data_IF_423236788884
#
_entry.id   IF_423236788884
#
_cell.length_a   1.000
_cell.length_b   1.000
_cell.length_c   1.000
_cell.angle_alpha   90.00
_cell.angle_beta   90.00
_cell.angle_gamma   90.00
#
_symmetry.space_group_name_H-M   'P 1'
#
loop_
_entity.id
_entity.type
_entity.pdbx_description
1 polymer ?
#
# COMPACT_ATOMS: atom_id res chain seq x y z
N UNK A 1 49.19 10.46 4.16
CA UNK A 1 48.43 10.50 4.22
C UNK A 1 47.45 11.27 4.38
N UNK A 2 47.48 12.09 3.17
CA UNK A 2 46.25 13.23 2.37
C UNK A 2 45.21 12.26 1.63
N UNK A 3 45.87 10.91 0.98
CA UNK A 3 44.73 10.40 0.15
C UNK A 3 44.08 9.71 0.74
N UNK A 4 44.54 8.95 1.81
CA UNK A 4 43.69 7.91 2.61
C UNK A 4 42.42 8.67 3.69
N UNK A 5 42.24 10.25 3.73
CA UNK A 5 41.17 10.96 4.22
C UNK A 5 40.56 11.07 3.15
N UNK A 6 40.69 11.17 2.26
CA UNK A 6 39.58 11.91 0.96
C UNK A 6 39.09 10.25 0.55
N UNK A 7 39.75 9.27 0.46
CA UNK A 7 39.32 8.10 0.11
C UNK A 7 37.67 7.12 1.12
N UNK A 8 38.35 7.54 2.56
CA UNK A 8 37.22 7.39 3.58
C UNK A 8 35.97 8.59 3.60
N UNK A 9 36.19 9.39 3.01
CA UNK A 9 35.02 11.34 2.80
C UNK A 9 34.20 10.07 1.62
N UNK A 10 35.00 9.98 0.22
CA UNK A 10 34.41 9.35 -0.67
C UNK A 10 33.11 8.03 -0.45
N UNK A 11 34.32 6.94 0.53
CA UNK A 11 32.86 6.15 0.61
C UNK A 11 32.11 5.95 1.45
N UNK A 12 32.25 7.16 2.72
CA UNK A 12 31.04 8.17 3.55
C UNK A 12 30.13 8.67 2.51
N UNK A 13 30.19 9.11 1.52
CA UNK A 13 29.09 9.70 0.57
C UNK A 13 28.50 9.20 0.01
N UNK A 14 29.57 7.88 -0.52
CA UNK A 14 28.42 6.42 -1.51
C UNK A 14 27.84 5.89 -0.34
N UNK A 15 27.80 5.82 0.96
CA UNK A 15 27.41 4.82 2.18
C UNK A 15 26.11 6.01 1.95
N UNK A 16 26.11 7.26 2.16
CA UNK A 16 25.04 8.15 2.70
C UNK A 16 24.17 8.70 1.35
N UNK A 17 24.57 8.43 0.50
CA UNK A 17 24.26 8.70 -1.11
C UNK A 17 22.83 7.64 -1.18
N UNK A 18 23.23 6.33 -0.61
CA UNK A 18 22.11 4.61 -0.54
C UNK A 18 21.33 4.96 0.36
N UNK A 19 21.10 5.78 1.52
CA UNK A 19 19.99 5.91 2.30
C UNK A 19 19.02 7.23 2.08
N UNK A 20 19.14 7.87 0.38
CA UNK A 20 18.49 8.73 0.66
C UNK A 20 17.16 8.69 -0.08
N UNK A 21 17.17 7.85 -0.41
CA UNK A 21 16.25 6.66 -1.84
C UNK A 21 15.08 6.05 -0.91
N UNK A 22 14.06 6.31 -0.21
CA UNK A 22 12.96 5.39 -0.30
C UNK A 22 12.32 4.95 -1.11
N UNK A 23 13.35 4.75 -1.90
CA UNK A 23 12.74 3.83 -3.60
C UNK A 23 12.73 2.53 -3.12
N UNK A 24 11.78 1.36 -3.58
CA UNK A 24 12.30 0.42 -3.36
C UNK A 24 11.90 -0.30 -5.16
N UNK A 25 12.75 -1.13 -5.75
CA UNK A 25 12.34 -1.45 -7.02
C UNK A 25 11.48 -2.71 -6.95
N UNK A 26 11.40 -3.56 -6.00
CA UNK A 26 10.58 -4.55 -5.74
C UNK A 26 9.65 -4.10 -4.10
N UNK A 27 8.61 -4.54 -4.56
CA UNK A 27 7.14 -5.13 -3.70
C UNK A 27 8.06 -5.69 -2.21
N UNK A 28 8.87 -6.96 -2.86
CA UNK A 28 9.38 -7.95 -1.31
C UNK A 28 9.94 -7.09 -0.61
N UNK A 29 11.08 -6.30 -1.17
CA UNK A 29 11.91 -5.11 -0.47
C UNK A 29 11.18 -4.59 0.16
N UNK A 30 10.11 -3.57 -0.61
CA UNK A 30 9.30 -3.11 0.36
C UNK A 30 8.61 -3.34 1.89
N UNK A 31 7.73 -4.71 1.60
CA UNK A 31 7.46 -5.41 2.76
C UNK A 31 8.32 -5.59 3.50
N UNK A 32 9.65 -6.17 3.23
CA UNK A 32 10.62 -6.15 4.21
C UNK A 32 11.34 -5.05 5.28
N UNK A 33 11.40 -4.04 4.07
CA UNK A 33 11.73 -2.73 5.19
C UNK A 33 10.43 -2.25 5.66
N UNK A 34 9.61 -2.63 5.25
CA UNK A 34 8.00 -2.38 6.24
C UNK A 34 7.89 -2.86 7.82
N UNK A 35 7.80 -4.09 7.29
CA UNK A 35 8.34 -5.21 8.46
C UNK A 35 9.13 -4.79 9.56
N UNK A 36 10.24 -4.77 9.09
CA UNK A 36 11.86 -3.87 9.66
C UNK A 36 11.59 -2.88 10.94
N UNK A 37 11.03 -1.70 10.06
CA UNK A 37 10.67 -0.22 10.71
C UNK A 37 9.59 -0.94 11.68
N UNK A 38 9.20 -1.52 11.60
CA UNK A 38 7.76 -2.29 12.45
C UNK A 38 8.15 -3.32 13.83
N UNK A 39 9.01 -3.94 13.41
CA UNK A 39 10.65 -4.65 14.35
C UNK A 39 10.98 -3.81 15.04
N UNK A 40 11.57 -2.88 14.61
CA UNK A 40 12.90 -1.87 15.15
C UNK A 40 12.00 -0.79 15.76
N UNK A 41 10.77 -0.94 15.67
CA UNK A 41 10.02 0.66 16.10
C UNK A 41 10.66 1.84 15.77
N UNK A 42 11.23 2.07 14.20
CA UNK A 42 11.88 3.12 13.58
C UNK A 42 10.52 3.51 13.01
N UNK A 43 10.00 4.78 13.62
CA UNK A 43 8.93 5.62 12.97
C UNK A 43 9.26 6.09 11.53
N UNK A 44 11.33 6.47 11.57
CA UNK A 44 11.52 7.70 10.71
C UNK A 44 12.02 6.27 9.11
N UNK A 45 12.33 5.47 9.54
CA UNK A 45 12.45 4.55 8.46
C UNK A 45 10.83 3.82 7.84
N UNK A 46 9.51 3.97 9.02
CA UNK A 46 8.31 3.58 8.32
C UNK A 46 8.36 4.45 7.42
N UNK A 47 7.93 6.24 7.95
CA UNK A 47 7.66 7.21 7.00
C UNK A 47 8.56 6.99 5.54
N UNK A 48 9.41 6.99 5.86
CA UNK A 48 10.51 6.83 4.48
C UNK A 48 9.85 5.93 3.34
N UNK A 49 8.46 5.08 3.81
CA UNK A 49 8.18 3.78 2.85
C UNK A 49 7.28 4.48 2.31
N UNK A 50 6.92 6.06 2.26
CA UNK A 50 5.66 6.76 1.64
C UNK A 50 6.53 8.05 0.81
N UNK A 51 5.54 8.62 -0.39
CA UNK A 51 5.79 9.27 -1.32
C UNK A 51 6.84 10.85 -0.39
N UNK A 52 7.91 11.13 -1.03
CA UNK A 52 7.82 12.29 -0.34
C UNK A 52 7.32 13.48 -1.49
N UNK A 53 7.44 14.69 -0.91
CA UNK A 53 6.99 16.01 -1.66
C UNK A 53 6.92 15.67 -3.30
N UNK A 54 8.13 15.45 -3.53
CA UNK A 54 8.37 15.44 -4.94
C UNK A 54 7.63 14.20 -5.77
N UNK A 55 8.37 13.27 -5.24
CA UNK A 55 7.94 11.67 -5.87
C UNK A 55 6.10 11.72 -4.76
N UNK A 56 5.27 12.13 -4.57
CA UNK A 56 3.92 12.73 -4.52
C UNK A 56 3.52 13.13 -5.53
N UNK A 57 4.27 14.45 -6.61
CA UNK A 57 4.29 15.05 -7.65
C UNK A 57 3.77 13.87 -8.91
N UNK A 58 4.57 13.02 -8.82
CA UNK A 58 4.05 12.25 -9.80
C UNK A 58 2.87 11.21 -9.73
N UNK A 59 2.75 11.45 -8.54
CA UNK A 59 1.42 10.74 -8.60
C UNK A 59 0.33 11.66 -8.95
N UNK A 60 0.15 12.68 -8.17
CA UNK A 60 -0.67 13.67 -8.43
C UNK A 60 -0.85 14.55 -9.90
N UNK A 61 0.00 14.45 -10.57
CA UNK A 61 0.23 15.64 -11.42
C UNK A 61 -0.58 14.41 -12.70
N UNK A 62 -0.55 13.22 -12.96
CA UNK A 62 -1.58 12.23 -14.24
C UNK A 62 -2.99 12.73 -13.82
N UNK A 63 -3.16 12.36 -12.29
CA UNK A 63 -4.68 12.93 -11.52
C UNK A 63 -5.26 14.11 -12.08
N UNK A 64 -4.82 15.11 -11.64
CA UNK A 64 -4.77 16.04 -12.01
C UNK A 64 -5.20 16.69 -13.25
N UNK A 65 -4.20 16.21 -14.21
CA UNK A 65 -4.23 16.75 -15.80
C UNK A 65 -5.82 15.61 -16.44
N UNK A 66 -5.42 14.44 -15.53
CA UNK A 66 -7.02 13.34 -16.49
C UNK A 66 -8.66 14.33 -15.21
N UNK A 67 -8.24 15.01 -14.49
CA UNK A 67 -9.60 15.36 -14.14
C UNK A 67 -9.91 16.98 -14.95
N UNK A 68 -8.69 17.64 -14.88
CA UNK A 68 -8.81 18.81 -16.03
C UNK A 68 -8.65 18.91 -17.15
N UNK A 69 -8.70 17.58 -17.99
CA UNK A 69 -9.12 17.25 -19.42
C UNK A 69 -10.13 16.34 -19.66
N UNK A 70 -10.69 16.10 -18.59
CA UNK A 70 -12.33 15.44 -18.50
C UNK A 70 -13.11 16.27 -19.52
N UNK A 71 -14.30 15.63 -20.14
CA UNK A 71 -14.90 16.66 -20.67
C UNK A 71 -16.04 17.59 -19.91
N UNK A 72 -16.32 16.85 -18.57
CA UNK A 72 -17.02 17.67 -17.61
C UNK A 72 -16.26 19.12 -17.24
N UNK A 73 -15.24 19.21 -16.67
CA UNK A 73 -14.21 20.06 -17.09
C UNK A 73 -14.32 21.24 -18.15
N UNK A 74 -13.81 20.36 -19.13
CA UNK A 74 -13.84 21.70 -19.88
C UNK A 74 -15.46 22.40 -20.84
N UNK A 75 -16.07 21.50 -20.77
CA UNK A 75 -17.74 21.80 -20.31
C UNK A 75 -18.02 23.29 -19.02
N UNK A 76 -17.46 22.92 -18.22
CA UNK A 76 -17.38 23.96 -17.29
C UNK A 76 -16.76 24.54 -17.53
N UNK A 77 -15.50 25.05 -18.10
CA UNK A 77 -14.57 25.70 -18.02
C UNK A 77 -15.03 26.54 -19.37
N UNK A 78 -15.59 25.88 -20.36
CA UNK A 78 -16.34 26.23 -22.03
C UNK A 78 -17.51 27.26 -21.36
N UNK A 79 -18.19 27.25 -20.56
CA UNK A 79 -19.52 27.34 -20.08
C UNK A 79 -19.07 28.72 -19.63
N UNK A 80 -17.73 29.64 -18.81
CA UNK A 80 -17.63 30.75 -18.36
C UNK A 80 -16.92 31.72 -18.89
N UNK A 81 -17.49 32.63 -19.51
CA UNK A 81 -17.02 33.86 -20.52
C UNK A 81 -15.76 34.30 -20.21
N UNK A 82 -15.47 34.37 -18.73
CA UNK A 82 -14.37 34.73 -18.33
C UNK A 82 -13.03 33.73 -18.39
N UNK A 83 -13.26 32.44 -18.39
CA UNK A 83 -12.11 31.19 -18.41
C UNK A 83 -11.71 30.66 -20.06
N UNK A 84 -12.15 31.43 -21.01
CA UNK A 84 -12.23 31.07 -22.42
C UNK A 84 -10.42 31.32 -22.75
N UNK A 85 -9.88 32.08 -21.96
CA UNK A 85 -8.63 32.19 -21.88
C UNK A 85 -7.67 32.19 -20.95
N UNK A 86 -7.91 30.87 -20.04
CA UNK A 86 -7.16 30.30 -19.17
C UNK A 86 -6.44 29.33 -20.01
N UNK A 87 -5.27 29.60 -19.45
CA UNK A 87 -4.37 28.11 -19.94
C UNK A 87 -4.32 26.86 -19.37
N UNK A 88 -5.06 26.38 -19.46
CA UNK A 88 -5.62 24.35 -18.63
C UNK A 88 -3.82 24.01 -18.04
N UNK A 89 -2.87 24.43 -18.87
CA UNK A 89 -1.51 23.81 -18.18
C UNK A 89 -1.13 24.91 -17.28
N UNK A 90 -1.62 25.87 -17.09
CA UNK A 90 -1.15 27.03 -16.10
C UNK A 90 -1.83 26.65 -15.03
N UNK A 91 -3.57 25.59 -14.80
CA UNK A 91 -4.14 26.05 -13.71
C UNK A 91 -3.26 24.58 -13.07
N UNK A 92 -3.25 23.30 -13.95
CA UNK A 92 -2.46 22.60 -13.52
C UNK A 92 -1.53 22.14 -12.89
N UNK A 93 -0.66 23.56 -13.12
CA UNK A 93 1.04 24.03 -12.47
C UNK A 93 0.73 24.48 -10.93
N UNK A 94 -0.10 25.44 -11.62
CA UNK A 94 -0.56 25.84 -10.18
C UNK A 94 -1.44 24.77 -9.22
N UNK A 95 -2.07 24.09 -9.45
CA UNK A 95 -2.90 22.77 -8.20
C UNK A 95 -1.87 22.00 -7.97
N UNK A 96 -0.60 21.65 -8.94
CA UNK A 96 0.55 21.05 -8.55
C UNK A 96 1.05 21.64 -7.34
N UNK A 97 1.42 22.87 -7.78
CA UNK A 97 2.21 24.12 -6.33
C UNK A 97 1.64 23.49 -5.21
N UNK A 98 0.11 23.83 -5.50
CA UNK A 98 -0.20 23.42 -3.94
C UNK A 98 -0.27 22.07 -2.89
N UNK A 99 -0.06 21.02 -3.68
CA UNK A 99 -0.52 19.93 -3.15
C UNK A 99 1.41 19.47 -3.34
N UNK A 100 2.12 20.14 -4.10
CA UNK A 100 3.42 19.50 -3.61
C UNK A 100 4.18 20.59 -2.47
N UNK A 101 3.30 21.81 -1.74
CA UNK A 101 3.68 22.60 -1.24
C UNK A 101 4.61 22.27 0.16
N UNK A 102 5.55 22.62 0.41
CA UNK A 102 6.37 21.99 2.16
C UNK A 102 5.44 22.20 3.25
N UNK A 103 4.22 22.76 3.13
CA UNK A 103 3.16 22.35 4.49
C UNK A 103 2.69 21.31 4.09
N UNK A 104 2.31 20.83 2.97
CA UNK A 104 1.21 19.38 2.16
C UNK A 104 2.64 18.12 2.82
N UNK A 105 3.41 18.35 2.66
CA UNK A 105 4.63 17.47 3.07
C UNK A 105 4.70 17.22 4.42
N UNK A 106 4.95 18.47 4.88
CA UNK A 106 4.83 18.41 6.86
C UNK A 106 3.51 17.36 7.30
N UNK A 107 2.32 18.32 6.45
CA UNK A 107 1.15 17.32 7.04
C UNK A 107 0.60 15.76 6.46
N UNK A 108 1.41 15.41 5.44
CA UNK A 108 1.73 14.13 5.02
C UNK A 108 2.27 13.08 6.27
N UNK A 109 3.68 13.93 6.31
CA UNK A 109 4.59 13.01 7.38
C UNK A 109 4.22 13.14 8.71
N UNK A 110 3.23 13.99 9.03
CA UNK A 110 2.45 13.70 10.35
C UNK A 110 1.26 12.74 10.12
N UNK A 111 1.08 12.44 9.29
CA UNK A 111 -0.11 11.75 9.20
C UNK A 111 0.11 10.45 9.37
N UNK A 112 1.74 10.00 8.43
CA UNK A 112 2.07 8.86 8.31
C UNK A 112 2.72 8.34 9.94
N UNK A 113 3.18 9.29 10.05
CA UNK A 113 3.59 9.19 11.57
C UNK A 113 2.56 8.89 12.73
N UNK A 114 1.17 9.52 12.51
CA UNK A 114 0.08 8.99 13.20
C UNK A 114 -0.46 7.51 13.07
N UNK A 115 -0.50 7.29 11.56
CA UNK A 115 -0.53 5.99 11.37
C UNK A 115 0.36 4.92 11.75
N UNK A 116 1.54 5.25 11.55
CA UNK A 116 2.56 4.49 12.38
C UNK A 116 2.27 3.96 14.14
N UNK A 117 2.27 5.03 14.83
CA UNK A 117 2.09 4.81 15.77
C UNK A 117 0.26 3.94 16.06
N UNK A 118 -0.91 4.53 15.43
CA UNK A 118 -1.64 3.45 15.25
C UNK A 118 -1.87 2.34 14.85
N UNK A 119 -1.16 1.67 14.18
CA UNK A 119 -0.51 0.47 14.01
C UNK A 119 0.56 -0.35 14.90
N UNK A 120 1.16 0.48 15.23
CA UNK A 120 1.83 -0.14 16.65
C UNK A 120 1.13 -0.66 17.71
N UNK A 121 0.25 0.23 17.87
CA UNK A 121 -0.66 0.09 19.12
C UNK A 121 -1.73 -0.77 19.06
N UNK A 122 -2.59 -0.94 17.75
CA UNK A 122 -3.17 -2.16 17.42
C UNK A 122 -2.48 -3.02 17.72
N UNK A 123 -1.41 -3.83 16.93
CA UNK A 123 -0.85 -4.82 16.92
C UNK A 123 -0.77 -5.12 18.65
N UNK A 124 0.26 -4.20 19.57
CA UNK A 124 0.10 -4.49 20.76
C UNK A 124 -0.73 -4.71 21.76
N UNK A 125 -2.36 -4.43 21.43
CA UNK A 125 -3.51 -4.52 21.75
C UNK A 125 -3.46 -5.96 21.62
N UNK A 126 -3.53 -6.28 19.84
CA UNK A 126 -3.59 -7.79 19.85
C UNK A 126 -2.52 -8.92 20.19
N UNK A 127 -1.43 -8.44 21.53
CA UNK A 127 -0.50 -8.95 21.88
C UNK A 127 0.30 -9.27 20.90
N UNK A 128 0.77 -8.15 19.88
CA UNK A 128 1.96 -8.29 18.95
C UNK A 128 3.10 -7.79 19.96
N UNK A 129 4.34 -8.40 19.98
CA UNK A 129 5.87 -7.93 20.65
C UNK A 129 6.11 -7.63 19.31
N UNK A 130 6.75 -6.57 18.84
CA UNK A 130 6.90 -5.88 17.65
C UNK A 130 8.61 -6.54 17.33
N UNK A 131 9.73 -6.07 18.59
CA UNK A 131 10.61 -6.32 18.67
C UNK A 131 11.33 -8.29 18.78
N UNK A 132 10.24 -9.30 18.93
CA UNK A 132 10.24 -10.63 18.97
C UNK A 132 9.49 -10.78 17.41
N UNK A 133 8.92 -9.76 16.59
CA UNK A 133 8.35 -10.24 15.34
C UNK A 133 9.09 -11.00 14.60
N UNK A 134 8.66 -12.00 13.61
CA UNK A 134 9.49 -12.85 12.27
C UNK A 134 8.46 -13.01 11.18
N UNK A 135 8.94 -12.59 10.31
CA UNK A 135 8.37 -12.70 9.07
C UNK A 135 8.19 -14.29 8.57
N UNK A 136 6.83 -14.56 7.92
CA UNK A 136 7.15 -16.17 7.97
C UNK A 136 6.90 -16.01 6.58
N UNK A 137 5.51 -15.43 6.03
CA UNK A 137 5.63 -15.50 4.43
C UNK A 137 4.89 -14.50 4.18
N UNK A 138 5.06 -14.02 2.34
CA UNK A 138 4.17 -12.75 1.74
C UNK A 138 3.47 -13.68 0.93
N UNK A 139 2.42 -13.28 0.62
CA UNK A 139 1.13 -13.40 -0.25
C UNK A 139 0.52 -12.18 -0.93
N UNK A 140 1.56 -12.39 -2.15
CA UNK A 140 0.85 -11.10 -3.17
C UNK A 140 -0.19 -11.27 -3.87
N UNK A 141 -1.04 -10.58 -3.66
CA UNK A 141 -2.58 -10.58 -4.84
C UNK A 141 -2.49 -9.05 -6.00
N UNK A 142 -2.66 -9.43 -7.33
CA UNK A 142 -2.40 -8.49 -8.24
C UNK A 142 -3.74 -8.10 -8.63
N UNK A 143 -4.64 -9.01 -8.11
CA UNK A 143 -6.63 -8.99 -8.49
C UNK A 143 -6.80 -7.72 -8.23
N UNK A 144 -6.95 -7.14 -9.66
CA UNK A 144 -7.71 -5.69 -8.73
C UNK A 144 -8.85 -5.36 -8.51
N UNK A 145 -9.23 -4.81 -7.44
CA UNK A 145 -10.50 -3.98 -6.94
C UNK A 145 -11.16 -3.35 -8.07
N UNK A 146 -11.67 -3.85 -9.22
CA UNK A 146 -12.60 -3.59 -9.99
C UNK A 146 -13.18 -1.74 -9.79
N UNK A 147 -13.89 -2.28 -8.63
CA UNK A 147 -14.98 -1.38 -7.78
C UNK A 147 -14.42 -0.04 -7.65
N UNK A 148 -12.89 -0.10 -7.00
CA UNK A 148 -12.42 0.90 -6.26
C UNK A 148 -11.94 2.17 -7.63
N UNK A 149 -12.67 3.29 -7.03
CA UNK A 149 -12.34 4.04 -8.48
C UNK A 149 -11.39 4.71 -7.75
N UNK A 150 -10.38 4.69 -6.94
CA UNK A 150 -9.13 5.50 -7.16
C UNK A 150 -7.99 4.40 -7.29
N UNK A 151 -8.48 3.00 -7.57
CA UNK A 151 -7.55 1.82 -7.94
C UNK A 151 -7.50 2.53 -9.04
N UNK A 152 -8.78 2.91 -9.94
CA UNK A 152 -8.95 2.79 -11.25
C UNK A 152 -8.22 3.81 -11.74
N UNK A 153 -8.39 5.30 -11.44
CA UNK A 153 -7.64 6.23 -11.89
C UNK A 153 -5.85 6.10 -11.98
N UNK A 154 -5.38 5.47 -10.61
CA UNK A 154 -4.21 5.24 -10.61
C UNK A 154 -3.54 4.46 -11.66
N UNK A 155 -4.42 2.98 -11.97
CA UNK A 155 -4.10 2.50 -12.74
C UNK A 155 -3.84 3.11 -15.02
N UNK A 156 -5.03 4.57 -14.74
CA UNK A 156 -5.22 5.10 -16.09
C UNK A 156 -3.89 6.01 -15.59
N UNK A 157 -3.25 6.85 -15.14
CA UNK A 157 -2.29 7.01 -14.95
C UNK A 157 -0.71 6.09 -15.10
N UNK A 158 -0.94 5.03 -15.63
CA UNK A 158 0.22 4.40 -15.82
C UNK A 158 0.84 3.29 -14.33
N UNK A 159 0.49 3.69 -13.22
CA UNK A 159 0.96 2.98 -11.90
C UNK A 159 0.04 2.28 -12.03
N UNK A 160 1.11 1.11 -10.94
CA UNK A 160 0.88 -0.64 -10.66
C UNK A 160 -0.01 -0.45 -9.41
N UNK A 161 -0.95 -0.90 -8.60
CA UNK A 161 -1.21 -0.93 -7.45
C UNK A 161 -1.10 -2.62 -6.42
N UNK A 162 -0.96 -2.84 -5.35
CA UNK A 162 -0.98 -4.14 -5.12
C UNK A 162 -1.60 -4.72 -4.04
N UNK A 163 -2.51 -5.42 -3.06
CA UNK A 163 -2.45 -5.63 -2.30
C UNK A 163 -1.94 -7.07 -1.70
N UNK A 164 -2.07 -7.58 -0.80
CA UNK A 164 -1.70 -8.68 0.03
C UNK A 164 -1.55 -8.91 1.19
N UNK A 165 -0.91 -10.10 1.57
CA UNK A 165 -1.09 -10.83 2.70
C UNK A 165 0.55 -10.99 3.84
N UNK A 166 0.88 -10.83 4.66
CA UNK A 166 1.88 -10.98 5.25
C UNK A 166 1.56 -12.08 6.07
N UNK A 167 1.95 -13.06 6.52
CA UNK A 167 1.94 -13.79 7.84
C UNK A 167 3.44 -13.48 8.45
N UNK A 168 3.35 -13.32 9.95
CA UNK A 168 4.21 -13.57 10.55
C UNK A 168 4.05 -13.81 12.09
N UNK A 169 5.01 -14.19 12.83
CA UNK A 169 4.95 -14.98 14.18
C UNK A 169 5.91 -13.51 14.98
N UNK A 170 4.97 -13.44 16.41
CA UNK A 170 5.44 -12.70 17.28
C UNK A 170 5.11 -13.59 18.95
N UNK A 171 6.13 -13.45 19.56
CA UNK A 171 5.91 -14.37 21.33
C UNK A 171 5.30 -16.00 20.84
N UNK A 172 5.96 -16.46 19.71
CA UNK A 172 5.51 -17.96 19.68
C UNK A 172 3.66 -18.13 19.16
N UNK A 173 3.01 -16.70 18.68
CA UNK A 173 1.73 -16.55 18.49
C UNK A 173 1.70 -16.19 16.42
N UNK A 174 0.79 -17.06 16.15
CA UNK A 174 0.87 -16.09 14.41
C UNK A 174 0.11 -15.62 14.43
N UNK A 175 0.48 -14.49 13.62
CA UNK A 175 -0.43 -13.38 13.50
C UNK A 175 -0.64 -13.26 11.22
N UNK A 176 -1.85 -12.31 11.00
CA UNK A 176 -1.69 -11.85 9.93
C UNK A 176 -2.01 -10.43 9.97
N UNK A 177 -1.24 -10.01 8.79
CA UNK A 177 -1.50 -8.32 8.53
C UNK A 177 -1.72 -8.77 6.95
N UNK A 178 -3.27 -7.71 6.53
CA UNK A 178 -3.06 -7.30 5.19
C UNK A 178 -2.78 -5.84 4.83
N UNK A 179 -2.40 -6.07 3.68
CA UNK A 179 -1.93 -4.44 2.99
C UNK A 179 -2.71 -4.36 1.51
N UNK A 180 -2.95 -3.17 1.50
CA UNK A 180 -3.97 -2.40 0.32
C UNK A 180 -3.36 -1.54 -0.46
N UNK A 181 -3.37 -0.87 -1.41
CA UNK A 181 -2.67 0.19 -2.22
C UNK A 181 -1.59 0.59 -2.05
N UNK A 182 -0.63 -0.55 -2.13
CA UNK A 182 0.83 -0.27 -2.45
C UNK A 182 0.95 -0.03 -4.16
N UNK A 183 1.78 0.98 -4.27
CA UNK A 183 1.73 1.76 -5.62
C UNK A 183 3.40 1.70 -6.35
N UNK A 184 3.11 1.28 -7.43
CA UNK A 184 4.22 1.72 -8.15
C UNK A 184 4.08 2.56 -8.91
N UNK A 185 4.89 3.47 -8.89
CA UNK A 185 5.44 4.76 -9.05
C UNK A 185 6.70 4.93 -10.29
N UNK A 186 6.41 4.19 -11.59
CA UNK A 186 7.70 4.04 -12.08
C UNK A 186 8.62 5.24 -12.18
N UNK A 187 8.21 6.94 -12.71
CA UNK A 187 8.44 7.82 -12.46
C UNK A 187 9.14 8.20 -11.26
N UNK A 188 8.40 7.89 -10.39
CA UNK A 188 9.13 8.34 -8.90
C UNK A 188 9.83 6.68 -8.42
N UNK A 189 10.38 6.22 -9.47
CA UNK A 189 11.57 5.36 -9.57
C UNK A 189 11.12 3.83 -8.54
N UNK A 190 9.92 3.45 -8.03
CA UNK A 190 9.78 2.39 -7.20
C UNK A 190 8.17 2.64 -6.81
N UNK A 191 8.22 1.08 -6.01
CA UNK A 191 7.05 0.91 -5.19
C UNK A 191 6.97 1.50 -3.52
N UNK A 192 5.92 2.27 -3.64
CA UNK A 192 5.33 3.38 -1.85
C UNK A 192 4.38 2.33 -0.95
N UNK A 193 4.75 2.07 -0.06
CA UNK A 193 3.78 1.87 1.15
C UNK A 193 2.19 2.39 1.03
N UNK A 194 1.40 1.99 1.15
CA UNK A 194 0.10 1.88 0.95
C UNK A 194 -1.07 1.94 2.31
N UNK A 195 -1.84 1.05 2.31
CA UNK A 195 -2.74 0.89 3.34
C UNK A 195 -2.76 -0.23 4.26
N UNK A 196 -2.67 0.09 5.52
CA UNK A 196 -2.12 -1.25 6.38
C UNK A 196 -3.40 -1.59 6.54
N UNK A 197 -4.79 -2.47 6.67
CA UNK A 197 -5.73 -2.93 7.06
C UNK A 197 -6.32 -3.54 8.29
N UNK A 198 -5.30 -4.25 8.31
CA UNK A 198 -5.65 -5.03 9.61
C UNK A 198 -4.35 -5.98 9.72
N UNK A 199 -4.37 -5.97 11.03
CA UNK A 199 -3.55 -7.45 11.87
C UNK A 199 -4.41 -8.20 12.48
N UNK A 200 -4.71 -9.48 12.88
CA UNK A 200 -5.21 -10.69 13.03
C UNK A 200 -4.53 -11.64 13.59
N UNK A 201 -4.66 -12.47 14.76
CA UNK A 201 -4.30 -13.49 15.58
C UNK A 201 -4.64 -14.96 14.62
N UNK A 202 -3.59 -15.45 14.01
CA UNK A 202 -4.10 -16.89 13.18
C UNK A 202 -5.20 -17.81 13.62
N UNK A 203 -4.90 -17.70 15.30
CA UNK A 203 -5.67 -18.60 16.03
C UNK A 203 -7.27 -18.33 16.27
N UNK A 204 -7.49 -17.19 15.96
CA UNK A 204 -8.98 -17.06 15.68
C UNK A 204 -9.29 -17.66 14.64
N UNK A 205 -10.38 -19.49 14.57
CA UNK A 205 -10.83 -19.60 13.91
C UNK A 205 -12.21 -18.77 13.95
N UNK A 206 -12.77 -18.41 12.49
CA UNK A 206 -14.18 -18.13 12.61
C UNK A 206 -14.36 -19.11 13.06
N UNK A 207 -15.90 -18.88 14.36
CA UNK A 207 -16.78 -19.45 14.52
C UNK A 207 -17.81 -20.03 13.45
N UNK A 208 -17.73 -21.03 13.29
CA UNK A 208 -18.38 -21.71 12.08
C UNK A 208 -19.13 -20.92 10.74
N UNK A 209 -18.48 -20.95 9.99
CA UNK A 209 -19.59 -21.43 9.13
C UNK A 209 -19.57 -22.64 8.63
N UNK A 210 -20.87 -23.51 9.47
CA UNK A 210 -21.35 -24.81 8.51
C UNK A 210 -21.27 -25.01 7.18
N UNK A 211 -20.23 -25.47 7.05
CA UNK A 211 -20.09 -26.37 5.16
C UNK A 211 -21.51 -27.32 5.42
N UNK A 212 -22.55 -26.45 4.62
CA UNK A 212 -23.61 -27.47 4.02
C UNK A 212 -23.02 -28.88 3.93
N UNK A 213 -22.65 -29.93 4.60
CA UNK A 213 -22.34 -31.41 3.92
C UNK A 213 -23.62 -31.72 3.18
N UNK A 214 -22.68 -31.94 1.64
CA UNK A 214 -23.43 -33.02 0.44
C UNK A 214 -23.56 -34.17 0.80
N UNK A 215 -24.50 -34.51 1.77
CA UNK A 215 -24.81 -35.86 1.64
C UNK A 215 -25.83 -36.61 0.72
N UNK A 216 -24.57 -36.78 0.05
CA UNK A 216 -25.48 -37.96 -1.01
C UNK A 216 -26.84 -38.31 -0.98
N UNK A 217 -27.60 -38.32 -1.62
CA UNK A 217 -28.71 -39.78 -1.68
C UNK A 217 -28.05 -41.36 -1.62
N UNK A 218 -27.97 -41.82 -0.82
CA UNK A 218 -28.05 -43.28 -0.87
C UNK A 218 -29.66 -43.71 -1.23
N UNK A 219 -29.44 -44.07 -2.72
CA UNK A 219 -30.39 -44.77 -3.30
C UNK A 219 -30.70 -46.54 -3.33
N UNK A 220 -30.68 -47.06 -2.35
CA UNK A 220 -31.26 -48.26 -2.04
C UNK A 220 -32.69 -48.38 -2.13
N UNK A 221 -33.52 -48.45 -2.80
CA UNK A 221 -34.67 -49.58 -3.29
C UNK A 221 -34.74 -50.46 -3.66
N UNK A 222 -33.90 -52.14 -2.63
CA UNK A 222 -34.44 -53.21 -3.10
C UNK A 222 -35.56 -53.53 -2.16
N UNK A 223 -36.50 -53.99 -3.01
CA UNK A 223 -38.25 -54.65 -2.91
C UNK A 223 -38.30 -55.62 -3.23
N UNK A 224 -37.54 -56.74 -2.67
CA UNK A 224 -38.08 -57.97 -2.94
C UNK A 224 -39.76 -58.30 -2.50
N UNK A 225 -40.23 -58.92 -3.04
CA UNK A 225 -41.98 -59.24 -3.05
C UNK A 225 -41.84 -60.31 -3.57
N UNK A 226 -41.55 -61.87 -2.61
CA UNK A 226 -42.25 -63.03 -2.95
C UNK A 226 -43.41 -62.99 -1.53
N UNK A 227 -44.54 -63.61 -1.33
CA UNK A 227 -45.07 -64.92 -1.90
C UNK A 227 -46.41 -64.82 -1.33
N UNK A 228 -46.98 -66.36 -2.08
CA UNK A 228 -48.64 -66.69 -1.83
C UNK A 228 -49.44 -66.04 -1.06
N UNK A 229 -50.72 -65.70 -1.61
CA UNK A 229 -51.75 -66.53 -1.08
C UNK A 229 -52.67 -66.52 -2.24
#
# INVERSE_FOLDING_TARGET
MKYTKILALVILVCFASTLLNAQEKSIDTLIHKLFSSLKQQDEKAFIALYPNGQQFAYIMRPLIEDAFKSNEMKGALASNEKTSSINIDSLIEVQMNQVTAPQVEAELSKKYSQLYHEFIEKGEKKGVKWQEAELISISLDSTLDKSDTEVKSLLQAGMKTMKGIVDFRSNKVNYRMTFAKFVNVPQAGGWFSGEIKEIVRKAERPRNIEQPSLTLPSNSKTKKKDTHS
#
